data_IF_764633322059
#
_entry.id   IF_764633322059
#
_cell.length_a   1.000
_cell.length_b   1.000
_cell.length_c   1.000
_cell.angle_alpha   90.00
_cell.angle_beta   90.00
_cell.angle_gamma   90.00
#
_symmetry.space_group_name_H-M   'P 1'
#
loop_
_entity.id
_entity.type
_entity.pdbx_description
1 polymer ?
#
# COMPACT_ATOMS: atom_id res chain seq x y z
N UNK A 1 69.41 2.56 -10.51
CA UNK A 1 68.36 3.60 -10.44
C UNK A 1 67.15 2.18 -9.76
N UNK A 2 67.00 2.70 -8.56
CA UNK A 2 66.04 2.09 -7.61
C UNK A 2 64.51 1.58 -8.45
N UNK A 3 63.78 0.42 -9.00
CA UNK A 3 62.98 0.54 -9.90
C UNK A 3 61.50 1.59 -8.89
N UNK A 4 60.98 2.17 -9.41
CA UNK A 4 59.89 3.07 -8.74
C UNK A 4 58.24 2.66 -8.16
N UNK A 5 58.53 1.27 -9.08
CA UNK A 5 57.35 0.54 -8.47
C UNK A 5 57.87 -0.73 -7.83
N UNK A 6 58.49 -0.76 -6.96
CA UNK A 6 58.63 -1.50 -5.67
C UNK A 6 58.07 -1.17 -4.31
N UNK A 7 57.07 -1.68 -4.07
CA UNK A 7 56.65 -1.36 -3.06
C UNK A 7 57.53 -1.57 -1.80
N UNK A 8 57.86 -1.27 -1.02
CA UNK A 8 58.50 -1.64 0.51
C UNK A 8 57.49 -2.54 1.30
N UNK A 9 58.42 -3.67 1.64
CA UNK A 9 57.27 -4.61 2.64
C UNK A 9 56.20 -4.46 3.72
N UNK A 10 56.99 -3.33 4.04
CA UNK A 10 55.98 -3.03 5.41
C UNK A 10 54.37 -2.31 4.40
N UNK A 11 54.47 -1.61 3.50
CA UNK A 11 53.38 -0.86 2.07
C UNK A 11 53.19 -2.03 1.74
N UNK A 12 53.43 -2.90 1.28
CA UNK A 12 53.04 -4.51 0.27
C UNK A 12 52.03 -4.63 1.98
N UNK A 13 52.49 -5.07 2.82
CA UNK A 13 51.67 -5.81 4.29
C UNK A 13 50.57 -5.06 4.42
N UNK A 14 50.76 -3.79 4.66
CA UNK A 14 49.29 -2.64 4.85
C UNK A 14 48.20 -2.43 3.56
N UNK A 15 48.77 -2.61 2.29
CA UNK A 15 47.88 -2.90 1.43
C UNK A 15 47.09 -4.39 1.43
N UNK A 16 47.55 -5.67 2.31
CA UNK A 16 46.79 -6.64 1.74
C UNK A 16 46.29 -6.85 3.14
N UNK A 17 46.58 -6.57 4.56
CA UNK A 17 45.58 -5.88 5.47
C UNK A 17 44.32 -5.19 4.76
N UNK A 18 44.42 -4.19 4.68
CA UNK A 18 43.13 -3.17 3.47
C UNK A 18 42.35 -3.93 3.16
N UNK A 19 43.17 -4.58 1.77
CA UNK A 19 42.36 -5.49 1.33
C UNK A 19 41.39 -6.74 2.10
N UNK A 20 41.89 -6.95 3.34
CA UNK A 20 40.97 -8.15 3.41
C UNK A 20 40.32 -7.45 4.88
N UNK A 21 40.64 -6.02 5.27
CA UNK A 21 39.35 -5.59 6.23
C UNK A 21 37.88 -5.28 5.47
N UNK A 22 38.85 -4.43 4.50
CA UNK A 22 37.37 -4.19 3.04
C UNK A 22 36.72 -5.74 2.70
N UNK A 23 37.52 -6.44 2.29
CA UNK A 23 36.67 -7.84 1.67
C UNK A 23 36.30 -8.34 3.23
N UNK A 24 36.40 -8.41 4.21
CA UNK A 24 35.55 -8.60 5.31
C UNK A 24 34.25 -7.82 5.55
N UNK A 25 34.70 -6.29 5.73
CA UNK A 25 33.29 -5.52 5.67
C UNK A 25 32.51 -6.10 4.81
N UNK A 26 32.71 -6.22 3.20
CA UNK A 26 31.77 -6.35 2.15
C UNK A 26 31.01 -7.70 2.27
N UNK A 27 31.73 -9.00 2.71
CA UNK A 27 31.26 -10.07 3.21
C UNK A 27 30.09 -10.45 4.26
N UNK A 28 30.69 -9.29 4.72
CA UNK A 28 29.76 -9.42 6.30
C UNK A 28 28.63 -8.82 6.18
N UNK A 29 28.36 -7.83 5.57
CA UNK A 29 27.30 -7.10 4.76
C UNK A 29 26.32 -7.75 3.90
N UNK A 30 27.21 -8.74 3.54
CA UNK A 30 26.58 -9.99 2.21
C UNK A 30 25.49 -10.86 2.86
N UNK A 31 27.12 -11.49 3.70
CA UNK A 31 25.98 -12.41 4.40
C UNK A 31 25.00 -11.94 5.87
N UNK A 32 24.77 -10.68 6.12
CA UNK A 32 24.12 -10.36 7.21
C UNK A 32 22.82 -10.34 6.61
N UNK A 33 22.47 -9.92 5.25
CA UNK A 33 21.53 -9.49 4.17
C UNK A 33 20.98 -11.04 4.00
N UNK A 34 21.87 -11.80 3.33
CA UNK A 34 21.58 -13.15 2.78
C UNK A 34 20.92 -14.08 4.06
N UNK A 35 20.87 -13.81 6.03
CA UNK A 35 20.31 -14.11 6.65
C UNK A 35 19.02 -13.48 7.10
N UNK A 36 18.78 -12.87 6.23
CA UNK A 36 17.29 -11.64 6.66
C UNK A 36 16.16 -12.13 5.43
N UNK A 37 17.08 -12.61 4.35
CA UNK A 37 16.20 -13.17 3.24
C UNK A 37 15.09 -13.94 3.73
N UNK A 38 15.14 -15.01 4.70
CA UNK A 38 14.25 -15.61 5.70
C UNK A 38 13.09 -15.19 6.40
N UNK A 39 13.73 -13.87 7.02
CA UNK A 39 12.93 -13.12 8.40
C UNK A 39 11.52 -12.62 7.65
N UNK A 40 11.03 -12.62 8.39
CA UNK A 40 9.53 -11.54 8.22
C UNK A 40 9.43 -10.16 7.50
N UNK A 41 10.83 -10.21 7.74
CA UNK A 41 11.13 -8.63 7.20
C UNK A 41 12.57 -8.67 6.43
N UNK A 42 12.73 -9.18 5.32
CA UNK A 42 13.72 -9.72 4.49
C UNK A 42 14.76 -7.82 4.16
N UNK A 43 15.83 -7.83 3.89
CA UNK A 43 16.41 -6.17 3.74
C UNK A 43 16.12 -6.35 2.18
N UNK A 44 15.84 -5.10 2.15
CA UNK A 44 15.70 -4.15 0.60
C UNK A 44 16.29 -2.95 0.84
N UNK A 45 16.69 -2.41 -0.18
CA UNK A 45 17.30 -1.01 -0.43
C UNK A 45 16.30 0.00 -1.01
N UNK A 46 14.89 -0.18 -0.82
CA UNK A 46 14.19 0.40 -0.74
C UNK A 46 14.05 2.02 0.08
N UNK A 47 14.24 1.79 1.73
CA UNK A 47 14.50 2.70 2.52
C UNK A 47 15.53 3.62 1.73
N UNK A 48 16.46 2.83 1.34
CA UNK A 48 17.94 4.09 1.06
C UNK A 48 17.36 4.80 -0.36
N UNK A 49 17.37 4.11 -1.28
CA UNK A 49 16.76 4.32 -2.82
C UNK A 49 15.54 5.18 -2.61
N UNK A 50 14.29 5.19 -1.85
CA UNK A 50 13.32 5.83 -1.68
C UNK A 50 13.74 7.18 -1.01
N UNK A 51 14.76 7.18 -0.25
CA UNK A 51 15.06 8.53 0.30
C UNK A 51 16.18 9.32 -0.30
N UNK A 52 16.90 8.87 -1.07
CA UNK A 52 18.03 9.09 -1.85
C UNK A 52 17.51 10.95 -2.10
N UNK A 53 18.90 11.60 -1.57
CA UNK A 53 19.03 13.03 -2.02
C UNK A 53 20.35 13.32 -2.81
N UNK A 54 20.98 12.34 -3.23
CA UNK A 54 22.35 12.66 -3.68
C UNK A 54 22.08 13.27 -5.13
N UNK A 55 22.93 13.32 -6.30
CA UNK A 55 22.49 14.10 -7.70
C UNK A 55 22.05 12.91 -8.54
N UNK A 56 21.88 11.59 -8.08
CA UNK A 56 20.99 10.69 -8.67
C UNK A 56 19.94 10.23 -8.13
N UNK A 57 19.73 11.29 -7.42
CA UNK A 57 18.12 10.97 -6.55
C UNK A 57 17.27 10.15 -7.68
N UNK A 58 17.03 11.20 -9.10
CA UNK A 58 15.98 10.87 -9.79
C UNK A 58 16.01 9.00 -10.27
N UNK A 59 17.25 8.70 -10.66
CA UNK A 59 17.45 7.39 -11.12
C UNK A 59 17.25 6.18 -9.48
N UNK A 60 17.59 6.66 -8.48
CA UNK A 60 17.52 5.33 -7.55
C UNK A 60 16.27 5.81 -6.94
N UNK A 61 15.27 6.60 -6.87
CA UNK A 61 13.91 7.13 -6.63
C UNK A 61 13.30 6.10 -7.23
N UNK A 62 13.17 6.49 -8.71
CA UNK A 62 12.18 5.71 -9.99
C UNK A 62 12.79 4.68 -10.04
N UNK A 63 13.81 4.03 -9.47
CA UNK A 63 13.93 2.30 -9.52
C UNK A 63 13.11 1.68 -8.03
N UNK A 64 12.00 2.51 -7.06
CA UNK A 64 11.46 2.23 -6.09
C UNK A 64 9.94 1.90 -6.75
N UNK A 65 10.06 2.36 -7.90
CA UNK A 65 8.37 2.58 -8.88
C UNK A 65 7.68 3.77 -8.27
N UNK A 66 7.59 3.46 -7.48
CA UNK A 66 6.34 4.88 -6.54
C UNK A 66 7.02 5.21 -5.52
N UNK A 67 8.04 6.33 -5.53
CA UNK A 67 8.78 6.56 -4.27
C UNK A 67 7.80 7.78 -3.38
N UNK A 68 6.66 8.17 -3.24
CA UNK A 68 6.29 9.35 -3.20
C UNK A 68 4.87 8.46 -2.59
N UNK A 69 4.49 7.17 -3.07
CA UNK A 69 3.59 6.74 -2.69
C UNK A 69 1.97 6.96 -3.09
N UNK A 70 2.17 7.61 -4.43
CA UNK A 70 0.82 8.45 -5.30
C UNK A 70 0.14 7.44 -5.82
N UNK A 71 0.74 5.76 -6.63
CA UNK A 71 0.17 5.43 -6.67
C UNK A 71 -0.87 4.40 -5.73
N UNK A 72 -0.35 4.54 -4.27
CA UNK A 72 -1.20 3.68 -3.26
C UNK A 72 -2.20 4.95 -2.83
N UNK A 73 -2.35 6.59 -3.14
CA UNK A 73 -3.57 7.44 -3.08
C UNK A 73 -4.18 7.62 -4.26
N UNK A 74 -4.27 6.55 -5.14
CA UNK A 74 -4.49 6.81 -6.40
C UNK A 74 -5.90 5.26 -6.84
N UNK A 75 -6.98 4.89 -6.42
CA UNK A 75 -8.30 4.07 -6.99
C UNK A 75 -7.78 3.23 -7.63
N UNK A 76 -7.72 3.76 -9.01
CA UNK A 76 -7.64 3.02 -10.14
C UNK A 76 -6.01 2.21 -10.42
N UNK A 77 -4.87 3.01 -9.76
CA UNK A 77 -4.04 2.38 -9.78
C UNK A 77 -3.46 1.28 -8.36
N UNK A 78 -4.16 1.31 -7.38
CA UNK A 78 -4.20 0.55 -6.21
C UNK A 78 -5.00 -0.58 -6.84
N UNK A 79 -6.57 -0.26 -7.10
CA UNK A 79 -7.15 -1.45 -7.41
C UNK A 79 -6.31 -2.09 -8.84
N UNK A 80 -5.92 -1.74 -9.52
CA UNK A 80 -5.00 -2.51 -11.05
C UNK A 80 -3.71 -3.38 -9.90
N UNK A 81 -3.10 -2.94 -8.70
CA UNK A 81 -2.46 -3.78 -8.28
C UNK A 81 -2.60 -4.86 -8.32
N UNK A 82 -4.17 -4.80 -7.10
CA UNK A 82 -4.91 -5.83 -6.44
C UNK A 82 -5.03 -6.70 -7.70
N UNK A 83 -5.44 -6.06 -9.00
CA UNK A 83 -6.09 -7.29 -9.70
C UNK A 83 -5.27 -7.99 -10.10
N UNK A 84 -4.00 -7.51 -10.68
CA UNK A 84 -2.80 -7.98 -10.95
C UNK A 84 -2.30 -9.29 -9.99
N UNK A 85 -2.17 -9.28 -8.93
CA UNK A 85 -1.79 -9.78 -7.72
C UNK A 85 -3.05 -10.89 -7.71
N UNK A 86 -3.99 -10.54 -7.69
CA UNK A 86 -5.11 -11.71 -7.52
C UNK A 86 -5.25 -12.68 -8.40
N UNK A 87 -4.61 -12.00 -10.03
CA UNK A 87 -4.80 -13.64 -11.38
C UNK A 87 -3.21 -14.11 -10.92
N UNK A 88 -2.50 -13.96 -10.26
CA UNK A 88 -0.99 -14.28 -10.05
C UNK A 88 -1.72 -15.07 -8.66
N UNK A 89 -1.94 -15.10 -7.93
CA UNK A 89 -2.47 -15.73 -6.50
C UNK A 89 -3.44 -16.95 -6.71
N UNK A 90 -4.32 -16.53 -8.32
CA UNK A 90 -5.73 -17.52 -8.31
C UNK A 90 -4.20 -18.75 -9.15
N UNK A 91 -4.04 -17.97 -9.96
CA UNK A 91 -2.96 -19.09 -10.92
C UNK A 91 -1.84 -19.80 -10.43
N UNK A 92 -1.23 -19.44 -9.35
CA UNK A 92 -0.17 -19.75 -8.74
C UNK A 92 -0.77 -20.98 -7.76
N UNK A 93 -1.53 -20.93 -7.08
CA UNK A 93 -2.58 -21.58 -6.15
C UNK A 93 -3.49 -22.52 -7.01
N UNK A 94 -4.06 -22.47 -8.22
CA UNK A 94 -4.90 -23.35 -9.05
C UNK A 94 -5.86 -23.53 -8.38
N UNK A 95 -6.38 -22.29 -7.89
CA UNK A 95 -7.63 -22.24 -7.17
C UNK A 95 -8.65 -22.98 -7.72
N UNK A 96 -9.37 -23.40 -6.73
CA UNK A 96 -10.79 -24.21 -7.58
C UNK A 96 -12.59 -23.06 -7.40
N UNK A 97 -13.45 -23.18 -8.08
CA UNK A 97 -14.30 -22.27 -8.62
C UNK A 97 -15.26 -21.40 -7.00
N UNK A 98 -15.27 -22.57 -5.92
CA UNK A 98 -15.45 -22.54 -4.91
C UNK A 98 -14.68 -21.25 -4.10
N UNK A 99 -13.19 -21.38 -4.18
CA UNK A 99 -12.20 -20.12 -3.65
C UNK A 99 -12.20 -19.04 -4.32
N UNK A 100 -12.20 -18.92 -5.97
CA UNK A 100 -12.26 -18.08 -6.80
C UNK A 100 -13.53 -17.17 -6.39
N UNK A 101 -14.84 -17.51 -6.23
CA UNK A 101 -15.91 -17.16 -5.71
C UNK A 101 -15.95 -16.54 -3.94
N UNK A 102 -15.02 -17.18 -3.30
CA UNK A 102 -14.78 -16.65 -2.08
C UNK A 102 -13.85 -15.21 -1.97
N UNK A 103 -12.96 -15.61 -2.68
CA UNK A 103 -11.70 -14.24 -3.19
C UNK A 103 -12.42 -12.81 -4.06
N UNK A 104 -13.30 -13.17 -4.85
CA UNK A 104 -14.26 -12.26 -5.55
C UNK A 104 -15.20 -11.50 -4.70
N UNK A 105 -15.84 -12.39 -3.22
CA UNK A 105 -16.13 -11.59 -2.59
C UNK A 105 -15.60 -11.23 -1.54
N UNK A 106 -14.43 -11.26 -1.03
CA UNK A 106 -13.46 -10.84 -0.13
C UNK A 106 -12.91 -9.05 -1.40
N UNK A 107 -12.87 -9.04 -2.38
CA UNK A 107 -12.36 -8.13 -3.29
C UNK A 107 -13.24 -7.19 -3.30
N UNK A 108 -14.23 -7.86 -3.91
CA UNK A 108 -15.84 -6.41 -4.57
C UNK A 108 -17.02 -6.60 -3.57
N UNK A 109 -17.32 -7.65 -2.19
CA UNK A 109 -17.83 -7.32 -2.10
C UNK A 109 -19.08 -8.42 -2.05
N UNK A 110 -19.74 -8.95 -1.16
CA UNK A 110 -21.28 -9.05 -1.32
C UNK A 110 -22.30 -8.24 -1.56
N UNK A 111 -22.59 -7.85 -2.57
CA UNK A 111 -23.87 -7.31 -2.85
C UNK A 111 -24.88 -7.84 -3.80
N UNK A 112 -25.79 -7.56 -4.38
CA UNK A 112 -26.62 -8.20 -5.30
C UNK A 112 -26.69 -6.70 -6.76
N UNK A 113 -27.24 -7.56 -7.60
CA UNK A 113 -27.33 -6.62 -8.98
C UNK A 113 -28.89 -6.39 -9.20
N UNK A 114 -29.34 -5.81 -8.97
CA UNK A 114 -31.00 -5.58 -9.58
C UNK A 114 -30.62 -4.78 -10.78
N UNK A 115 -31.90 -4.92 -11.87
CA UNK A 115 -32.07 -4.25 -12.71
C UNK A 115 -33.48 -3.28 -12.11
N UNK A 116 -33.08 -1.34 -11.93
CA UNK A 116 -34.16 -1.03 -12.00
C UNK A 116 -34.59 -0.08 -12.60
N UNK A 117 -35.51 -0.30 -14.14
CA UNK A 117 -35.62 0.28 -15.18
C UNK A 117 -34.63 -0.32 -16.29
N UNK A 118 -34.09 0.60 -16.67
CA UNK A 118 -32.80 0.88 -17.90
C UNK A 118 -31.49 0.32 -17.13
N UNK A 119 -30.92 0.53 -15.68
CA UNK A 119 -30.09 0.97 -15.14
C UNK A 119 -30.15 -0.50 -14.11
N UNK A 120 -28.88 -1.34 -13.87
CA UNK A 120 -28.36 -2.07 -12.96
C UNK A 120 -27.70 -1.13 -11.86
N UNK A 121 -28.35 -1.85 -10.84
CA UNK A 121 -27.78 -1.12 -9.54
C UNK A 121 -27.01 -1.91 -8.42
N UNK A 122 -26.43 -1.74 -8.13
CA UNK A 122 -26.10 -2.53 -6.54
C UNK A 122 -26.39 -2.25 -5.60
N UNK A 123 -27.03 -3.26 -4.97
CA UNK A 123 -28.09 -3.28 -3.60
C UNK A 123 -27.75 -4.38 -2.65
N UNK A 124 -28.06 -3.99 -1.25
CA UNK A 124 -27.54 -4.97 -0.36
C UNK A 124 -28.82 -5.23 0.26
N UNK A 125 -28.92 -6.56 0.13
CA UNK A 125 -30.69 -7.00 0.53
C UNK A 125 -30.34 -7.91 2.05
N UNK A 126 -31.75 -7.87 3.20
CA UNK A 126 -31.47 -8.63 4.14
C UNK A 126 -33.22 -9.50 4.37
N UNK A 127 -33.46 -10.59 4.91
CA UNK A 127 -34.17 -11.00 4.69
C UNK A 127 -35.15 -10.86 5.36
N UNK A 128 -36.86 -10.15 4.98
CA UNK A 128 -37.49 -10.12 5.90
C UNK A 128 -39.08 -11.03 5.20
N UNK A 129 -39.55 -11.22 5.79
CA UNK A 129 -40.51 -12.53 5.36
C UNK A 129 -41.58 -11.96 5.01
N UNK A 130 -42.02 -10.83 5.90
CA UNK A 130 -43.46 -9.86 5.85
C UNK A 130 -43.37 -8.35 6.03
N UNK A 131 -43.65 -7.58 4.97
CA UNK A 131 -44.07 -6.26 5.29
C UNK A 131 -44.83 -6.07 6.65
N UNK A 132 -44.41 -5.98 7.68
CA UNK A 132 -45.88 -5.67 9.13
C UNK A 132 -46.80 -4.84 8.48
N UNK A 133 -47.97 -5.10 8.99
CA UNK A 133 -49.59 -5.29 8.93
C UNK A 133 -49.18 -3.39 9.43
N UNK A 134 -50.10 -2.55 8.22
CA UNK A 134 -50.24 -1.21 8.51
C UNK A 134 -48.72 -0.68 7.70
N UNK A 135 -47.86 -1.25 7.14
CA UNK A 135 -46.81 -0.45 6.05
C UNK A 135 -46.86 -0.76 5.11
N UNK A 136 -48.39 -0.51 4.67
CA UNK A 136 -48.75 -0.54 2.81
C UNK A 136 -48.00 0.51 2.79
N UNK A 137 -47.52 1.49 3.06
CA UNK A 137 -47.00 2.72 2.42
C UNK A 137 -45.94 2.68 2.88
N UNK A 138 -44.75 2.54 1.97
CA UNK A 138 -43.13 2.81 2.63
C UNK A 138 -43.00 4.67 3.09
N UNK A 139 -43.53 4.96 4.07
CA UNK A 139 -43.49 6.20 4.93
C UNK A 139 -42.23 6.42 5.29
N UNK A 140 -41.18 5.21 5.44
CA UNK A 140 -39.79 5.64 5.88
C UNK A 140 -39.00 5.91 4.86
N UNK A 141 -39.57 4.94 3.27
CA UNK A 141 -39.05 5.29 2.21
C UNK A 141 -39.34 6.44 1.41
N UNK A 142 -40.49 7.48 1.54
CA UNK A 142 -40.95 8.54 1.37
C UNK A 142 -40.64 9.58 1.92
N UNK A 143 -39.86 9.34 2.95
CA UNK A 143 -39.22 10.11 3.50
C UNK A 143 -37.46 10.64 3.40
N UNK A 144 -36.82 9.41 2.77
CA UNK A 144 -35.87 9.13 1.86
C UNK A 144 -35.81 9.08 0.61
N UNK A 145 -36.88 8.70 -0.12
CA UNK A 145 -37.02 8.47 -1.20
C UNK A 145 -36.99 6.83 -1.94
N UNK A 146 -38.50 6.63 -2.49
CA UNK A 146 -38.48 5.05 -3.16
C UNK A 146 -37.21 4.46 -3.78
N UNK A 147 -36.20 5.05 -3.93
CA UNK A 147 -35.07 4.39 -4.55
C UNK A 147 -34.13 4.08 -3.97
N UNK A 148 -34.56 4.56 -2.67
CA UNK A 148 -32.97 4.04 -1.65
C UNK A 148 -33.30 2.98 -0.77
N UNK A 149 -34.35 3.00 -0.66
CA UNK A 149 -35.62 1.44 0.54
C UNK A 149 -36.46 0.71 -0.38
N UNK A 150 -36.05 -0.48 -0.58
CA UNK A 150 -37.37 -0.94 -1.23
C UNK A 150 -37.77 -2.47 -0.82
N UNK A 151 -39.33 -2.97 -0.66
CA UNK A 151 -39.52 -4.15 -0.44
C UNK A 151 -39.40 -5.27 -1.58
N UNK A 152 -38.90 -6.59 -1.44
CA UNK A 152 -39.64 -7.01 -2.60
C UNK A 152 -40.71 -8.58 -2.23
N UNK A 153 -41.52 -8.32 -2.09
CA UNK A 153 -42.31 -9.53 -2.20
C UNK A 153 -42.22 -10.64 -2.24
N UNK A 154 -41.39 -10.83 -3.66
CA UNK A 154 -41.24 -12.13 -3.99
C UNK A 154 -40.20 -12.99 -3.36
N UNK A 155 -39.25 -11.79 -3.20
CA UNK A 155 -37.76 -12.65 -3.09
C UNK A 155 -38.01 -12.88 -1.39
N UNK A 156 -38.63 -11.90 -0.28
CA UNK A 156 -38.83 -11.47 0.67
C UNK A 156 -37.55 -11.04 1.22
N UNK A 157 -37.37 -10.04 0.82
CA UNK A 157 -36.51 -9.09 1.12
C UNK A 157 -36.52 -7.79 0.99
N UNK A 158 -35.64 -6.77 1.81
CA UNK A 158 -35.73 -5.36 1.97
C UNK A 158 -34.47 -5.50 1.36
N UNK A 159 -34.39 -4.50 0.21
CA UNK A 159 -32.91 -3.62 0.04
C UNK A 159 -32.80 -2.22 0.27
N UNK A 160 -31.55 -1.88 0.51
CA UNK A 160 -30.96 -0.49 0.56
C UNK A 160 -30.12 -0.44 -0.32
N UNK A 161 -30.03 0.68 -1.05
CA UNK A 161 -29.44 1.14 -2.45
C UNK A 161 -27.36 1.13 -1.49
N UNK A 162 -26.78 1.16 -2.40
CA UNK A 162 -25.57 0.85 -1.56
C UNK A 162 -25.03 2.70 -1.99
N UNK A 163 -24.79 3.31 -0.37
CA UNK A 163 -24.16 3.93 -0.09
C UNK A 163 -23.45 4.91 -1.16
N UNK A 164 -22.88 4.04 -1.91
CA UNK A 164 -21.67 5.35 -3.00
C UNK A 164 -22.95 5.87 -3.93
N UNK A 165 -24.10 5.09 -4.08
CA UNK A 165 -24.99 5.69 -4.72
C UNK A 165 -25.95 6.73 -4.20
N UNK A 166 -25.85 6.96 -2.61
CA UNK A 166 -26.85 7.93 -1.96
C UNK A 166 -25.90 9.14 -2.16
N UNK A 167 -27.03 10.37 -2.40
CA UNK A 167 -26.37 11.42 -1.62
C UNK A 167 -26.65 12.14 -0.63
N UNK A 168 -25.79 12.89 -0.10
CA UNK A 168 -25.11 13.25 1.25
C UNK A 168 -26.68 13.58 1.98
N UNK A 169 -27.65 14.20 1.34
CA UNK A 169 -29.10 14.41 2.34
C UNK A 169 -29.55 13.55 2.37
N UNK A 170 -29.31 13.07 1.19
CA UNK A 170 -30.37 11.18 1.34
C UNK A 170 -29.83 10.52 2.81
N UNK A 171 -28.51 10.58 2.35
CA UNK A 171 -27.70 9.41 3.52
C UNK A 171 -28.40 10.04 4.94
N UNK A 172 -28.10 11.45 5.09
CA UNK A 172 -28.35 12.19 6.53
C UNK A 172 -30.13 11.84 6.94
N UNK A 173 -31.07 11.69 6.14
CA UNK A 173 -32.38 11.53 5.96
C UNK A 173 -32.40 10.46 6.32
N UNK A 174 -31.70 9.25 5.58
CA UNK A 174 -31.97 7.93 6.49
C UNK A 174 -31.21 7.90 7.57
N UNK A 175 -30.37 8.33 8.00
CA UNK A 175 -29.81 8.17 9.50
C UNK A 175 -30.62 8.67 10.49
N UNK A 176 -31.08 9.81 10.53
CA UNK A 176 -32.19 10.61 11.17
C UNK A 176 -33.59 9.66 11.06
N UNK A 177 -33.89 9.20 9.95
CA UNK A 177 -35.09 8.23 10.45
C UNK A 177 -35.28 6.98 10.96
N UNK A 178 -34.11 6.17 11.13
CA UNK A 178 -33.20 4.86 11.54
C UNK A 178 -33.22 5.75 13.29
N UNK A 179 -33.11 6.85 13.71
CA UNK A 179 -32.05 7.11 15.06
C UNK A 179 -33.79 7.70 15.68
N UNK A 180 -34.41 8.76 15.32
CA UNK A 180 -35.96 9.10 15.69
C UNK A 180 -37.22 8.20 15.87
N UNK A 181 -37.13 6.98 15.69
CA UNK A 181 -38.16 6.56 15.71
C UNK A 181 -38.86 5.30 16.87
N UNK A 182 -37.91 5.61 17.75
CA UNK A 182 -38.17 4.89 19.11
C UNK A 182 -39.58 4.55 19.72
N UNK A 183 -39.88 6.16 20.11
CA UNK A 183 -40.56 6.60 20.56
C UNK A 183 -42.34 6.70 20.21
N UNK A 184 -42.52 6.35 19.36
CA UNK A 184 -44.18 6.33 18.77
C UNK A 184 -44.78 5.28 17.91
N UNK A 185 -43.88 4.39 17.32
CA UNK A 185 -44.37 3.30 16.54
C UNK A 185 -45.08 1.78 17.15
N UNK A 186 -45.50 1.72 15.74
CA UNK A 186 -46.36 0.55 16.14
C UNK A 186 -45.42 -1.01 16.14
N UNK A 187 -45.48 -2.17 16.79
CA UNK A 187 -44.39 -3.03 16.59
C UNK A 187 -43.64 -3.28 15.50
N UNK A 188 -44.74 -3.30 14.43
CA UNK A 188 -44.65 -3.42 13.19
C UNK A 188 -43.57 -2.60 12.27
N UNK A 189 -44.17 -1.48 12.80
CA UNK A 189 -43.07 -0.37 12.23
C UNK A 189 -41.79 -0.34 13.04
N UNK A 190 -41.30 -1.25 14.01
CA UNK A 190 -39.84 -1.30 14.72
C UNK A 190 -39.23 -2.02 13.90
N UNK A 191 -39.69 -3.16 14.07
CA UNK A 191 -39.45 -4.58 13.09
C UNK A 191 -39.01 -4.19 11.28
N UNK A 192 -39.37 -3.05 11.18
CA UNK A 192 -38.88 -2.49 9.85
C UNK A 192 -38.10 -2.28 9.51
N UNK A 193 -38.07 -0.80 10.48
CA UNK A 193 -36.86 0.03 10.95
C UNK A 193 -35.75 -0.57 11.03
N UNK A 194 -35.75 -1.76 12.01
CA UNK A 194 -34.71 -2.49 12.74
C UNK A 194 -34.06 -3.66 11.19
N UNK A 195 -35.02 -3.90 10.32
CA UNK A 195 -34.69 -4.34 9.57
C UNK A 195 -33.67 -3.70 8.06
N UNK A 196 -34.42 -2.18 8.03
CA UNK A 196 -33.57 -1.04 7.75
C UNK A 196 -31.90 -0.81 8.21
N UNK A 197 -32.20 -0.77 9.51
CA UNK A 197 -30.99 -0.70 10.42
C UNK A 197 -30.07 -1.45 10.13
N UNK A 198 -30.50 -2.90 10.00
CA UNK A 198 -29.71 -4.22 10.36
C UNK A 198 -29.27 -3.79 8.64
N UNK A 199 -29.63 -3.54 7.31
CA UNK A 199 -28.70 -4.17 6.47
C UNK A 199 -27.97 -2.67 5.76
N UNK A 200 -28.42 -1.61 6.72
CA UNK A 200 -27.12 -0.15 6.83
C UNK A 200 -25.94 -0.37 7.66
N UNK A 201 -26.41 -1.23 8.76
CA UNK A 201 -24.66 -1.26 9.67
C UNK A 201 -23.80 -2.42 9.08
N UNK A 202 -24.82 -3.79 8.88
CA UNK A 202 -24.32 -4.50 7.81
C UNK A 202 -23.51 -4.27 6.03
N UNK A 203 -23.71 -3.40 5.75
CA UNK A 203 -23.12 -2.44 4.49
C UNK A 203 -21.29 -2.91 4.65
N UNK A 204 -20.97 -2.28 6.11
CA UNK A 204 -19.35 -2.28 6.37
C UNK A 204 -18.63 -3.40 6.43
N UNK A 205 -19.26 -4.26 6.61
CA UNK A 205 -18.94 -6.13 6.89
C UNK A 205 -19.30 -7.13 5.77
N UNK A 206 -19.93 -6.23 4.48
CA UNK A 206 -20.30 -6.66 3.12
C UNK A 206 -19.89 -6.05 2.15
N UNK A 207 -19.31 -4.71 2.38
CA UNK A 207 -18.38 -4.33 1.31
C UNK A 207 -16.92 -4.77 1.22
N UNK A 208 -16.49 -4.53 0.04
CA UNK A 208 -15.08 -5.69 -0.23
C UNK A 208 -13.96 -4.99 -0.16
N UNK A 209 -13.07 -4.81 -0.34
CA UNK A 209 -11.63 -4.85 -0.30
C UNK A 209 -11.54 -3.19 -1.42
N UNK A 210 -12.17 -3.44 -2.77
CA UNK A 210 -12.22 -2.11 -3.87
C UNK A 210 -13.15 -1.16 -2.69
N UNK A 211 -14.33 -0.74 -2.25
CA UNK A 211 -15.16 -0.59 -2.13
C UNK A 211 -14.77 0.44 -0.36
N UNK A 212 -13.84 -0.41 0.57
CA UNK A 212 -13.31 0.11 1.38
C UNK A 212 -12.03 0.73 1.26
N UNK A 213 -11.38 0.67 0.02
CA UNK A 213 -10.39 1.45 -0.87
C UNK A 213 -11.12 2.67 -0.89
N UNK A 214 -12.39 2.68 -1.63
CA UNK A 214 -12.63 4.03 -2.33
C UNK A 214 -12.92 5.07 -1.09
N UNK A 215 -13.51 3.96 -0.30
CA UNK A 215 -13.86 4.72 1.61
C UNK A 215 -12.82 5.66 1.91
N UNK A 216 -11.62 4.61 1.90
CA UNK A 216 -10.47 5.34 2.90
C UNK A 216 -9.58 6.35 2.10
N UNK A 217 -9.85 6.24 0.38
CA UNK A 217 -9.20 7.29 -0.09
C UNK A 217 -9.97 8.94 0.33
N UNK A 218 -11.68 8.70 -0.17
CA UNK A 218 -12.19 9.69 0.57
C UNK A 218 -12.67 9.94 1.82
N UNK A 219 -11.94 9.44 2.60
CA UNK A 219 -11.71 9.56 4.38
C UNK A 219 -12.85 8.67 5.16
N UNK A 220 -14.42 8.48 4.84
CA UNK A 220 -14.84 7.64 5.35
C UNK A 220 -15.40 6.11 4.46
N UNK A 221 -14.77 4.80 4.87
CA UNK A 221 -15.36 3.46 4.43
C UNK A 221 -16.45 3.27 5.10
N UNK A 222 -17.10 4.07 5.98
CA UNK A 222 -18.63 3.24 6.23
C UNK A 222 -19.32 4.09 5.45
N UNK A 223 -18.77 5.22 4.78
CA UNK A 223 -19.89 6.47 3.86
C UNK A 223 -18.84 6.47 2.24
N UNK A 224 -19.10 5.33 1.85
CA UNK A 224 -18.53 5.57 0.04
C UNK A 224 -19.42 6.32 -0.91
N UNK A 225 -18.99 7.11 -0.79
CA UNK A 225 -20.04 8.36 -1.60
C UNK A 225 -20.46 9.96 -1.13
N UNK A 226 -20.10 10.22 0.01
CA UNK A 226 -19.80 11.10 0.93
C UNK A 226 -18.06 11.39 1.28
N UNK A 227 -17.92 12.80 0.79
CA UNK A 227 -15.99 13.14 0.57
C UNK A 227 -16.15 13.81 2.19
N UNK A 228 -15.02 13.32 2.64
CA UNK A 228 -14.37 14.00 4.10
C UNK A 228 -13.49 14.57 3.47
N UNK A 229 -13.87 16.30 3.29
CA UNK A 229 -12.85 17.28 2.90
C UNK A 229 -11.64 17.58 3.56
N UNK A 230 -11.66 17.10 4.81
CA UNK A 230 -10.50 17.02 5.66
C UNK A 230 -9.80 15.99 4.92
N UNK A 231 -10.14 14.62 4.72
CA UNK A 231 -8.86 13.99 4.02
C UNK A 231 -8.66 14.30 2.08
N UNK A 232 -9.63 14.52 1.93
CA UNK A 232 -9.40 14.75 0.10
C UNK A 232 -8.29 16.15 0.52
N UNK A 233 -8.88 16.92 1.35
CA UNK A 233 -7.71 18.10 1.51
C UNK A 233 -6.06 18.38 1.74
N UNK A 234 -6.31 16.73 2.88
CA UNK A 234 -4.98 16.86 2.82
C UNK A 234 -4.34 15.75 1.56
N UNK A 235 -5.30 14.56 1.22
CA UNK A 235 -3.85 14.28 -0.20
C UNK A 235 -3.79 15.76 -1.07
N UNK A 236 -4.91 16.43 -1.58
CA UNK A 236 -4.23 17.88 -2.24
C UNK A 236 -3.42 18.16 -1.50
N UNK A 237 -3.07 18.84 -0.39
CA UNK A 237 -2.39 19.55 0.08
C UNK A 237 -0.65 18.54 -0.04
N UNK A 238 -0.56 17.23 -0.01
CA UNK A 238 0.18 16.55 0.07
C UNK A 238 1.38 16.63 -1.57
N UNK A 239 0.51 16.35 -2.39
CA UNK A 239 0.12 16.65 -3.59
C UNK A 239 1.35 17.86 -4.03
N UNK A 240 0.55 19.00 -3.66
CA UNK A 240 0.98 20.30 -4.25
C UNK A 240 2.38 20.46 -3.62
N UNK A 241 2.15 20.33 -2.05
CA UNK A 241 3.61 20.57 -1.31
C UNK A 241 4.64 19.53 -1.84
N UNK A 242 4.35 18.32 -2.36
CA UNK A 242 5.99 17.73 -3.04
C UNK A 242 6.15 18.21 -4.29
N UNK A 243 5.26 19.02 -4.97
CA UNK A 243 5.57 19.62 -6.15
C UNK A 243 6.25 21.08 -5.98
N UNK A 244 5.77 21.52 -4.75
CA UNK A 244 6.68 23.01 -4.23
C UNK A 244 8.34 22.71 -4.14
N UNK A 245 8.06 21.10 -2.53
CA UNK A 245 9.39 20.66 -2.33
C UNK A 245 10.29 20.66 -3.42
N UNK A 246 9.77 19.67 -4.81
CA UNK A 246 10.94 19.45 -5.81
C UNK A 246 11.45 20.93 -6.82
N UNK A 247 10.70 21.87 -6.68
CA UNK A 247 10.61 23.09 -7.21
C UNK A 247 11.29 24.03 -6.66
N UNK A 248 11.65 23.99 -4.99
CA UNK A 248 12.38 24.48 -4.10
C UNK A 248 13.79 24.14 -4.53
N UNK A 249 13.79 22.44 -4.06
CA UNK A 249 15.14 22.01 -4.17
C UNK A 249 16.07 22.39 -5.55
N UNK A 250 15.52 21.90 -6.72
CA UNK A 250 15.61 22.14 -7.73
C UNK A 250 16.78 23.94 -7.96
N UNK A 251 16.16 25.12 -7.59
CA UNK A 251 16.85 26.02 -7.09
C UNK A 251 17.70 26.48 -6.03
N UNK A 252 17.67 25.54 -4.83
CA UNK A 252 18.25 25.89 -3.44
C UNK A 252 19.48 26.18 -3.91
N UNK A 253 20.60 26.82 -3.22
CA UNK A 253 21.96 27.11 -3.61
C UNK A 253 22.61 27.59 -2.35
N UNK A 254 21.81 28.01 -1.35
CA UNK A 254 22.33 28.18 0.61
C UNK A 254 21.96 27.73 1.47
N UNK A 255 22.71 27.30 2.10
CA UNK A 255 22.60 26.23 3.31
C UNK A 255 21.32 26.20 4.00
N UNK A 256 20.75 27.74 4.34
CA UNK A 256 19.79 27.48 5.44
C UNK A 256 18.51 27.59 4.07
N UNK A 257 18.72 27.11 2.89
CA UNK A 257 17.50 26.54 1.66
C UNK A 257 17.25 25.44 2.02
N UNK A 258 18.72 24.50 2.03
CA UNK A 258 18.93 22.95 2.16
C UNK A 258 18.51 22.51 3.99
N UNK A 259 18.70 23.40 5.12
CA UNK A 259 18.22 23.24 5.93
C UNK A 259 16.66 23.17 5.96
N UNK A 260 15.89 24.33 5.89
CA UNK A 260 14.45 24.26 5.45
C UNK A 260 13.66 23.35 4.65
N UNK A 261 14.39 22.92 2.85
CA UNK A 261 13.75 21.92 2.59
C UNK A 261 13.95 20.10 3.05
N UNK A 262 15.28 20.04 4.50
CA UNK A 262 15.40 18.96 5.25
C UNK A 262 13.95 19.06 5.98
N UNK A 263 13.77 19.77 6.86
CA UNK A 263 12.71 19.85 7.65
C UNK A 263 11.46 19.80 6.93
N UNK A 264 11.20 20.60 5.91
CA UNK A 264 9.57 20.42 4.67
C UNK A 264 10.13 19.30 4.12
N UNK A 265 10.90 18.31 3.72
CA UNK A 265 10.92 16.84 3.72
C UNK A 265 10.38 16.05 5.02
N UNK A 266 10.84 16.78 6.12
CA UNK A 266 10.52 15.06 7.14
C UNK A 266 9.31 16.03 7.15
N UNK A 267 8.06 16.67 7.17
CA UNK A 267 6.56 17.02 7.24
C UNK A 267 6.78 16.20 6.27
N UNK A 268 6.78 16.39 4.78
CA UNK A 268 6.12 15.43 4.09
C UNK A 268 6.24 14.02 4.07
N UNK A 269 7.48 13.77 4.11
CA UNK A 269 7.85 12.04 4.96
C UNK A 269 6.34 11.86 6.07
N UNK A 270 6.03 12.50 7.44
CA UNK A 270 4.75 12.23 8.28
C UNK A 270 3.57 12.62 7.51
N UNK A 271 3.60 13.21 6.35
CA UNK A 271 1.94 13.36 5.58
C UNK A 271 1.95 12.03 4.72
N UNK A 272 2.93 11.96 3.99
CA UNK A 272 2.89 10.43 3.78
C UNK A 272 2.88 9.14 3.92
N UNK A 273 3.42 8.89 5.24
CA UNK A 273 2.85 7.90 5.86
C UNK A 273 1.28 7.59 6.79
N UNK A 274 0.67 9.03 7.02
CA UNK A 274 -0.05 8.79 7.47
C UNK A 274 -1.35 8.77 6.23
N UNK A 275 -1.26 9.23 5.04
CA UNK A 275 -2.22 9.00 4.03
C UNK A 275 -2.02 7.58 3.57
N UNK A 276 -0.79 7.28 3.11
CA UNK A 276 -0.65 5.98 2.42
C UNK A 276 -0.65 4.72 3.48
N UNK A 277 -0.33 4.72 4.54
CA UNK A 277 -0.27 3.95 5.72
C UNK A 277 -1.55 2.88 6.11
N UNK A 278 -2.93 3.46 6.07
CA UNK A 278 -3.92 3.12 6.42
C UNK A 278 -4.43 1.86 4.82
N UNK A 279 -4.15 2.29 3.66
CA UNK A 279 -4.17 1.75 2.43
C UNK A 279 -2.99 0.76 1.99
N UNK A 280 -1.95 0.67 2.48
CA UNK A 280 -1.18 0.11 2.69
C UNK A 280 -1.16 -1.29 3.66
N UNK A 281 -1.68 -0.94 5.01
CA UNK A 281 -2.57 -1.94 6.19
C UNK A 281 -3.40 -2.78 5.48
N UNK A 282 -3.89 -2.20 4.35
CA UNK A 282 -5.55 -2.76 3.98
C UNK A 282 -4.79 -4.04 2.63
N UNK A 283 -3.69 -3.59 2.03
CA UNK A 283 -3.17 -4.47 1.28
C UNK A 283 -2.61 -5.60 1.92
N UNK A 284 -2.36 -5.72 2.99
CA UNK A 284 -1.81 -6.54 4.03
C UNK A 284 -2.68 -7.38 4.20
N UNK A 285 -4.20 -6.56 4.68
CA UNK A 285 -4.89 -7.44 5.21
C UNK A 285 -5.97 -8.01 4.19
N UNK A 286 -5.85 -7.54 2.77
CA UNK A 286 -6.45 -8.40 1.96
C UNK A 286 -5.34 -9.99 1.21
N UNK A 287 -3.67 -9.34 1.78
CA UNK A 287 -3.15 -11.22 1.42
C UNK A 287 -3.60 -11.89 2.27
N UNK A 288 -3.53 -11.09 3.97
CA UNK A 288 -3.80 -12.46 4.74
C UNK A 288 -4.96 -12.98 4.94
N UNK A 289 -6.19 -12.17 4.43
CA UNK A 289 -6.92 -12.96 4.17
C UNK A 289 -7.60 -14.19 2.74
N UNK A 290 -6.73 -13.39 1.67
CA UNK A 290 -6.56 -14.47 0.48
C UNK A 290 -5.27 -15.77 0.97
N UNK A 291 -5.01 -15.48 1.52
CA UNK A 291 -3.96 -16.27 2.19
C UNK A 291 -5.27 -17.18 2.85
N UNK A 292 -6.02 -16.92 3.82
CA UNK A 292 -7.10 -17.51 4.80
C UNK A 292 -7.89 -19.05 4.10
N UNK A 293 -7.75 -18.51 2.77
CA UNK A 293 -9.40 -19.34 2.00
C UNK A 293 -7.98 -20.84 1.40
N UNK A 294 -7.09 -20.92 1.48
CA UNK A 294 -5.94 -21.57 1.18
C UNK A 294 -5.73 -23.06 2.18
N UNK A 295 -5.80 -24.06 1.38
CA UNK A 295 -5.62 -25.66 2.08
C UNK A 295 -4.46 -25.83 2.09
N UNK A 296 -3.93 -26.42 3.26
CA UNK A 296 -2.68 -26.70 3.54
C UNK A 296 -1.26 -27.28 2.60
N UNK A 297 -2.42 -27.81 1.48
CA UNK A 297 -1.25 -28.49 0.68
C UNK A 297 -0.99 -27.13 -0.76
N UNK A 298 -1.92 -26.21 -0.65
CA UNK A 298 -1.90 -25.11 -1.50
C UNK A 298 -0.90 -23.93 -0.54
N UNK A 299 -0.73 -23.97 0.64
CA UNK A 299 0.11 -23.08 1.25
C UNK A 299 1.85 -23.64 1.34
N UNK A 300 1.93 -25.25 0.71
CA UNK A 300 3.14 -25.44 1.07
C UNK A 300 3.71 -25.37 -0.33
N UNK A 301 3.01 -24.90 -1.20
CA UNK A 301 3.60 -23.93 -2.75
C UNK A 301 4.57 -23.04 -2.49
N UNK A 302 4.38 -22.03 -1.59
CA UNK A 302 5.17 -21.30 -1.03
C UNK A 302 4.40 -19.76 -1.77
N UNK A 303 5.19 -18.42 -1.15
CA UNK A 303 4.77 -17.61 -1.42
C UNK A 303 4.34 -17.27 -2.99
N UNK A 304 3.37 -16.60 -3.44
CA UNK A 304 3.34 -15.94 -5.02
C UNK A 304 4.63 -15.53 -5.34
N UNK A 305 5.09 -15.65 -6.56
CA UNK A 305 5.99 -15.39 -7.14
C UNK A 305 5.97 -13.83 -7.28
N UNK A 306 6.97 -13.08 -6.78
CA UNK A 306 7.26 -11.80 -7.54
C UNK A 306 7.52 -11.15 -8.96
N UNK A 307 6.80 -9.78 -9.49
CA UNK A 307 7.26 -9.52 -10.61
C UNK A 307 8.42 -9.11 -10.24
N UNK A 308 9.70 -9.55 -11.58
CA UNK A 308 10.96 -8.81 -11.51
C UNK A 308 11.06 -7.83 -11.56
N UNK A 309 11.17 -6.65 -10.37
CA UNK A 309 10.95 -4.96 -10.67
C UNK A 309 12.57 -4.12 -10.20
N UNK A 310 12.88 -3.43 -10.64
CA UNK A 310 14.15 -2.12 -10.80
C UNK A 310 14.50 -2.60 -9.10
N UNK A 311 13.58 -3.08 -8.28
CA UNK A 311 13.57 -2.45 -6.53
C UNK A 311 14.72 -4.13 -6.63
N UNK A 312 13.75 -5.18 -6.93
CA UNK A 312 14.43 -6.49 -6.73
C UNK A 312 15.82 -6.75 -7.66
N UNK A 313 15.61 -6.09 -8.78
CA UNK A 313 17.20 -6.08 -9.53
C UNK A 313 18.74 -5.54 -8.68
N UNK A 314 17.99 -4.10 -7.73
CA UNK A 314 18.96 -3.96 -7.18
C UNK A 314 19.33 -4.52 -5.37
N UNK A 315 18.14 -4.71 -5.08
CA UNK A 315 18.41 -5.63 -3.94
C UNK A 315 19.22 -7.35 -4.32
N UNK A 316 18.83 -7.57 -5.14
CA UNK A 316 19.71 -8.70 -5.63
C UNK A 316 21.11 -8.71 -6.21
N UNK A 317 21.32 -7.53 -6.71
CA UNK A 317 22.74 -6.74 -7.17
C UNK A 317 23.52 -6.72 -6.09
N UNK A 318 23.08 -5.86 -5.26
CA UNK A 318 24.18 -5.29 -3.96
C UNK A 318 24.16 -7.03 -3.02
N UNK A 319 22.97 -7.43 -2.56
CA UNK A 319 23.77 -9.04 -2.09
C UNK A 319 24.87 -9.57 -2.44
N UNK A 320 24.29 -9.87 -4.28
CA UNK A 320 25.55 -11.06 -4.35
C UNK A 320 26.96 -10.27 -4.75
N UNK A 321 26.65 -8.81 -5.06
CA UNK A 321 28.02 -7.76 -5.22
C UNK A 321 28.68 -8.06 -3.83
N UNK A 322 28.30 -7.51 -2.53
CA UNK A 322 28.66 -7.30 -1.44
C UNK A 322 29.86 -8.97 -1.23
N UNK A 323 28.43 -9.73 -1.20
CA UNK A 323 29.16 -10.80 -1.00
C UNK A 323 30.01 -12.04 -1.92
N UNK A 324 30.19 -11.22 -3.22
CA UNK A 324 31.47 -11.92 -3.86
C UNK A 324 32.66 -11.16 -4.04
N UNK A 325 32.34 -9.99 -4.24
CA UNK A 325 33.49 -8.92 -4.42
C UNK A 325 34.03 -9.40 -2.43
N UNK A 326 33.32 -9.12 -1.70
CA UNK A 326 33.75 -9.87 -0.42
C UNK A 326 34.97 -11.01 -0.50
N UNK A 327 34.26 -11.95 -0.47
CA UNK A 327 35.05 -12.89 -1.09
C UNK A 327 36.38 -13.14 -1.97
N UNK A 328 35.83 -12.49 -2.67
CA UNK A 328 37.23 -12.34 -3.84
C UNK A 328 38.55 -11.64 -2.96
N UNK A 329 37.94 -10.59 -2.83
CA UNK A 329 39.04 -9.44 -2.36
C UNK A 329 39.73 -10.40 -0.93
N UNK A 330 38.72 -11.05 0.16
CA UNK A 330 39.59 -11.84 1.17
C UNK A 330 40.59 -13.02 0.71
N UNK A 331 40.55 -13.85 -0.60
CA UNK A 331 41.16 -14.79 -0.88
C UNK A 331 42.18 -14.13 -2.16
N UNK A 332 42.03 -12.79 -2.15
CA UNK A 332 42.87 -12.33 -3.06
C UNK A 332 42.25 -12.76 -4.55
N UNK A 333 41.59 -13.62 -5.19
CA UNK A 333 40.78 -13.92 -6.30
C UNK A 333 40.67 -12.63 -7.09
N UNK A 334 40.84 -12.49 -8.16
CA UNK A 334 40.65 -11.22 -8.90
C UNK A 334 40.35 -9.60 -8.79
N UNK A 335 41.50 -9.81 -7.62
CA UNK A 335 41.84 -8.20 -6.88
C UNK A 335 41.00 -7.23 -7.36
N UNK A 336 41.28 -7.19 -8.47
CA UNK A 336 41.75 -5.63 -9.22
C UNK A 336 39.95 -5.88 -9.94
N UNK A 337 39.34 -7.03 -10.23
CA UNK A 337 38.22 -6.94 -10.52
C UNK A 337 37.01 -6.30 -9.28
N UNK A 338 37.49 -7.02 -8.60
CA UNK A 338 36.70 -6.88 -7.16
C UNK A 338 37.06 -5.64 -6.61
N UNK A 339 38.11 -4.84 -6.33
CA UNK A 339 38.38 -3.67 -5.92
C UNK A 339 37.72 -2.73 -7.10
N UNK A 340 37.85 -2.52 -8.33
CA UNK A 340 36.52 -1.67 -8.48
C UNK A 340 35.49 -1.76 -8.88
N UNK A 341 34.79 -3.56 -8.59
CA UNK A 341 33.70 -3.95 -8.74
C UNK A 341 32.39 -3.08 -6.71
N UNK A 342 34.00 -3.49 -5.89
CA UNK A 342 33.39 -2.68 -4.86
C UNK A 342 33.21 -1.22 -4.83
N UNK A 343 34.43 -0.57 -5.51
CA UNK A 343 34.19 0.79 -5.18
C UNK A 343 33.38 1.50 -5.72
N UNK A 344 32.73 0.88 -7.24
CA UNK A 344 31.69 1.14 -7.81
C UNK A 344 30.46 1.09 -6.91
N UNK A 345 30.20 -0.18 -6.31
CA UNK A 345 29.10 -0.25 -5.18
C UNK A 345 29.09 0.75 -4.35
N UNK A 346 30.64 0.78 -3.53
CA UNK A 346 30.77 2.14 -2.57
C UNK A 346 29.92 3.78 -3.35
N UNK A 347 30.75 3.64 -4.48
CA UNK A 347 30.12 5.17 -4.96
C UNK A 347 28.74 4.95 -5.18
N UNK A 348 28.31 4.16 -5.53
CA UNK A 348 26.45 4.04 -5.79
C UNK A 348 25.84 4.28 -4.39
N UNK A 349 26.28 4.14 -3.53
CA UNK A 349 25.40 4.04 -2.22
C UNK A 349 26.10 5.50 -1.81
N UNK A 350 27.23 6.22 -1.52
CA UNK A 350 27.52 7.52 -1.66
C UNK A 350 26.44 8.75 -2.43
N UNK A 351 26.59 8.03 -3.61
CA UNK A 351 25.96 9.07 -4.81
C UNK A 351 24.82 9.08 -4.01
N UNK A 352 24.04 8.00 -3.45
CA UNK A 352 22.39 8.17 -2.92
C UNK A 352 22.14 8.76 -2.01
N UNK A 353 23.36 8.84 -0.75
CA UNK A 353 23.28 9.80 -0.07
C UNK A 353 24.34 10.56 0.57
N UNK A 354 25.00 11.72 -0.37
CA UNK A 354 26.43 11.77 0.10
C UNK A 354 26.52 13.15 0.99
N UNK A 355 27.41 13.07 1.87
CA UNK A 355 27.43 14.15 3.45
C UNK A 355 28.03 15.17 2.82
N UNK A 356 27.10 15.64 1.75
CA UNK A 356 27.44 17.25 1.34
C UNK A 356 26.68 18.40 2.47
N UNK A 357 27.08 19.22 2.48
CA UNK A 357 26.07 20.32 2.90
C UNK A 357 24.69 20.50 2.28
N UNK A 358 24.18 20.02 3.24
CA UNK A 358 22.61 20.35 2.73
C UNK A 358 21.41 19.19 2.57
N UNK A 359 22.72 17.87 2.44
CA UNK A 359 22.50 16.43 2.28
C UNK A 359 21.59 15.74 3.67
N UNK A 360 20.18 15.53 3.83
CA UNK A 360 20.46 14.73 5.20
C UNK A 360 21.26 13.84 5.34
N UNK A 361 21.77 13.51 6.47
CA UNK A 361 22.19 12.28 7.06
C UNK A 361 21.78 10.97 6.66
N UNK A 362 22.47 10.29 5.88
CA UNK A 362 22.08 8.84 5.89
C UNK A 362 21.46 7.94 7.00
N UNK A 363 20.24 7.25 7.06
CA UNK A 363 19.51 6.79 7.86
C UNK A 363 20.17 5.90 8.90
N UNK A 364 20.13 5.76 9.87
CA UNK A 364 20.85 5.23 10.49
C UNK A 364 21.08 3.38 10.95
N UNK A 365 22.11 3.18 11.42
CA UNK A 365 22.78 1.64 11.11
C UNK A 365 21.37 0.61 10.84
N UNK A 366 21.59 -0.12 9.84
CA UNK A 366 20.05 -1.03 9.48
C UNK A 366 20.08 -2.09 10.65
N UNK A 367 21.29 -2.40 11.93
CA UNK A 367 21.16 -3.42 12.71
C UNK A 367 22.29 -2.62 14.00
#
# INVERSE_FOLDING_TARGET
MKDPYRLALPALFLVVVLRMAIGWQLLYEGLWKIDTLNSPKPWSAVGYLKNSQGPMRGVFRGMTGDPDDLGWLDYDTTSAKWDDWLERFSSHYQLDDKQKGSLHRIVNGSYSKIKVGEKTRKVYGEALDKLPEGVTDLKVASRVSDRVVWFDAKAEKIYVDAVEHLKPDELAKLKSVVKTAEDKQSDAEKAYLQAVQNVFDRQKNRMGFKENLLGALKGDPDLVGNEDWQRVGKLQEYKERLVRYENARAKADQDFEWDHLDHVWGELQTLRAELSGPIKAMDTELRDKAQSILTLNQLSMGPVPGRWSKLEFADQATIIGLTVFGVMLLLGLGTRIAALGGALMLFNFYMAMPPWPGVPPAPGPEH
#
